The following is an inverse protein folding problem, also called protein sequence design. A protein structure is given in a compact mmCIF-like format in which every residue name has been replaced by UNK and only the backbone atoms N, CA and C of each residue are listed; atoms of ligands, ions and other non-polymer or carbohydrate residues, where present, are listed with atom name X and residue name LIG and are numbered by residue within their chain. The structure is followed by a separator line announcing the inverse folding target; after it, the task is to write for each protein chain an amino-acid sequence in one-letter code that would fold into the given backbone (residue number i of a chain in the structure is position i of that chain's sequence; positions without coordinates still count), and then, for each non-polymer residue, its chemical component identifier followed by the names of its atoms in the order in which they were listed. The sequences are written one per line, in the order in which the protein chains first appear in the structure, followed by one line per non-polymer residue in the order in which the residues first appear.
data_IF_394835171218
#
_entry.id   IF_394835171218
#
_cell.length_a   1.000
_cell.length_b   1.000
_cell.length_c   1.000
_cell.angle_alpha   90.00
_cell.angle_beta   90.00
_cell.angle_gamma   90.00
#
_symmetry.space_group_name_H-M   'P 1'
#
loop_
_entity.id
_entity.type
_entity.pdbx_description
1 polymer ?
#
# COMPACT_ATOMS: atom_id res chain seq x y z
N UNK A 1 24.78 1.48 4.66
CA UNK A 1 23.55 0.71 4.84
C UNK A 1 23.58 -0.45 3.96
N UNK A 2 24.16 -1.63 3.77
CA UNK A 2 23.96 -2.16 2.86
C UNK A 2 22.32 -2.78 2.37
N UNK A 3 21.94 -3.01 1.21
CA UNK A 3 20.46 -3.73 1.48
C UNK A 3 21.02 -5.24 2.17
N UNK A 4 19.77 -5.21 3.15
CA UNK A 4 19.39 -6.80 3.58
C UNK A 4 19.23 -7.82 3.25
N UNK A 5 17.67 -7.38 2.49
CA UNK A 5 17.27 -8.06 1.49
C UNK A 5 17.65 -8.88 0.49
N UNK A 6 18.70 -8.87 -0.02
CA UNK A 6 19.69 -9.97 -0.69
C UNK A 6 20.38 -11.01 0.18
N UNK A 7 20.85 -10.72 1.25
CA UNK A 7 21.37 -11.25 1.99
C UNK A 7 20.52 -12.43 2.86
N UNK A 8 19.30 -11.61 3.25
CA UNK A 8 18.52 -12.43 4.01
C UNK A 8 17.25 -13.52 3.54
N UNK A 9 17.42 -13.17 1.83
CA UNK A 9 15.66 -13.88 1.19
C UNK A 9 16.45 -13.84 -0.47
N UNK A 10 17.75 -13.97 -0.46
CA UNK A 10 18.34 -13.90 -2.36
C UNK A 10 17.66 -12.81 -3.07
N UNK A 11 16.59 -11.67 -2.50
CA UNK A 11 16.13 -11.01 -3.13
C UNK A 11 16.85 -9.84 -3.77
N UNK A 12 17.41 -9.47 -4.70
CA UNK A 12 17.22 -7.64 -4.91
C UNK A 12 16.02 -6.81 -5.47
N UNK A 13 15.94 -5.95 -4.61
CA UNK A 13 14.68 -5.43 -4.70
C UNK A 13 14.92 -4.01 -5.73
N UNK A 14 14.14 -4.18 -6.39
CA UNK A 14 14.59 -2.56 -7.06
C UNK A 14 12.78 -1.81 -6.54
N UNK A 15 13.94 -0.40 -6.31
CA UNK A 15 12.70 0.61 -6.21
C UNK A 15 12.53 1.63 -7.16
N UNK A 16 11.44 0.91 -7.89
CA UNK A 16 11.11 1.22 -9.35
C UNK A 16 9.83 2.12 -9.13
N UNK A 17 8.80 2.20 -7.93
CA UNK A 17 7.97 2.50 -7.77
C UNK A 17 8.08 3.94 -7.26
N UNK A 18 6.48 4.43 -6.98
CA UNK A 18 6.06 5.23 -6.48
C UNK A 18 4.95 5.41 -5.35
N UNK A 19 4.52 4.45 -5.53
CA UNK A 19 3.37 3.75 -4.48
C UNK A 19 3.76 2.55 -4.08
N UNK A 20 3.62 2.38 -2.62
CA UNK A 20 3.40 0.96 -2.25
C UNK A 20 2.27 0.91 -1.48
N UNK A 21 1.50 -0.01 -1.55
CA UNK A 21 -0.06 -0.13 -1.42
C UNK A 21 0.59 -1.67 -0.41
N UNK A 22 0.32 -1.81 0.69
CA UNK A 22 0.13 -2.92 1.52
C UNK A 22 -0.94 -3.33 1.81
N UNK A 23 -1.16 -4.87 1.11
CA UNK A 23 -2.66 -5.32 1.56
C UNK A 23 -2.90 -5.73 2.58
N UNK A 24 -4.18 -6.09 3.11
CA UNK A 24 -4.57 -6.81 4.45
C UNK A 24 -5.65 -7.32 4.46
N UNK A 25 -5.72 -8.78 4.99
CA UNK A 25 -6.58 -9.68 4.74
C UNK A 25 -8.00 -10.06 5.18
N UNK A 26 -8.46 -8.31 4.80
CA UNK A 26 -9.81 -7.81 5.39
C UNK A 26 -11.26 -9.13 4.71
N UNK A 27 -10.73 -9.35 3.78
CA UNK A 27 -11.78 -10.63 2.81
C UNK A 27 -11.77 -11.99 4.06
N UNK A 28 -10.58 -12.29 4.02
CA UNK A 28 -10.70 -13.36 4.88
C UNK A 28 -11.36 -13.00 6.58
N UNK A 29 -11.32 -11.95 7.51
CA UNK A 29 -11.54 -11.62 8.45
C UNK A 29 -13.36 -11.51 8.40
N UNK A 30 -13.45 -12.61 9.25
CA UNK A 30 -15.38 -13.46 9.64
C UNK A 30 -15.60 -12.16 10.35
N UNK A 31 -14.93 -11.37 11.16
CA UNK A 31 -16.01 -10.32 12.32
C UNK A 31 -16.06 -9.06 10.90
N UNK A 32 -15.68 -8.76 9.92
CA UNK A 32 -15.68 -7.65 8.84
C UNK A 32 -16.98 -7.98 7.55
N UNK A 33 -18.11 -6.87 7.85
CA UNK A 33 -18.96 -6.97 6.96
C UNK A 33 -18.82 -7.29 5.32
N UNK A 34 -19.78 -8.55 4.76
CA UNK A 34 -19.63 -8.52 3.48
C UNK A 34 -19.95 -6.84 2.54
N UNK A 35 -20.17 -5.74 3.29
CA UNK A 35 -19.88 -4.30 2.85
C UNK A 35 -18.68 -3.64 2.50
N UNK A 36 -18.51 -3.75 3.40
CA UNK A 36 -16.74 -3.75 3.72
C UNK A 36 -15.56 -4.54 3.01
N UNK A 37 -15.87 -5.65 2.90
CA UNK A 37 -15.08 -6.85 1.79
C UNK A 37 -15.60 -6.45 0.57
N UNK A 38 -16.48 -5.59 0.38
CA UNK A 38 -16.66 -5.61 -1.16
C UNK A 38 -16.13 -4.26 -1.70
N UNK A 39 -16.28 -2.98 -0.68
CA UNK A 39 -15.50 -1.80 -0.81
C UNK A 39 -13.94 -1.46 -0.77
N UNK A 40 -13.16 -2.78 -0.32
CA UNK A 40 -12.32 -2.74 -0.51
C UNK A 40 -11.26 -3.75 -1.33
N UNK A 41 -12.31 -4.66 -1.80
CA UNK A 41 -11.88 -5.15 -3.40
C UNK A 41 -12.29 -4.18 -4.36
N UNK A 42 -13.21 -3.06 -4.50
CA UNK A 42 -13.24 -1.76 -4.82
C UNK A 42 -12.17 -1.10 -5.08
N UNK A 43 -11.97 -0.44 -3.48
CA UNK A 43 -10.54 0.68 -3.54
C UNK A 43 -9.14 -0.20 -4.39
N UNK A 44 -9.18 -1.04 -3.81
CA UNK A 44 -7.73 -1.92 -4.93
C UNK A 44 -7.81 -1.83 -6.27
N UNK A 45 -8.96 -2.08 -6.78
CA UNK A 45 -9.41 -1.49 -8.35
C UNK A 45 -9.16 -0.28 -8.82
N UNK A 46 -9.68 0.81 -7.53
CA UNK A 46 -10.01 2.06 -7.90
C UNK A 46 -8.29 2.72 -8.27
N UNK A 47 -7.37 2.34 -7.04
CA UNK A 47 -5.67 2.35 -7.52
C UNK A 47 -4.79 1.90 -7.85
N UNK A 48 -5.77 0.69 -8.95
CA UNK A 48 -4.69 0.16 -9.96
C UNK A 48 -5.28 0.88 -11.43
N UNK A 49 -6.52 1.40 -11.26
CA UNK A 49 -7.45 2.22 -12.47
C UNK A 49 -6.38 3.77 -12.37
N UNK A 50 -6.21 4.18 -11.32
CA UNK A 50 -5.41 5.61 -11.21
C UNK A 50 -4.17 5.23 -11.17
N UNK A 51 -3.67 4.39 -10.99
CA UNK A 51 -2.27 3.79 -11.46
C UNK A 51 -2.07 4.44 -13.13
N UNK A 52 -3.19 3.73 -13.90
CA UNK A 52 -3.04 3.66 -15.14
C UNK A 52 -3.39 5.04 -16.07
N UNK A 53 -4.40 5.74 -14.96
CA UNK A 53 -4.42 7.10 -15.50
C UNK A 53 -3.75 8.58 -15.68
N UNK A 54 -3.17 8.00 -14.36
CA UNK A 54 -1.84 9.03 -14.03
C UNK A 54 -0.47 8.37 -14.11
N UNK A 55 -0.31 7.35 -14.91
CA UNK A 55 1.01 6.54 -15.03
C UNK A 55 1.72 6.58 -14.05
N UNK A 56 1.17 6.57 -13.05
CA UNK A 56 2.20 6.44 -11.52
C UNK A 56 2.39 5.16 -11.05
N UNK A 57 3.55 4.43 -11.31
CA UNK A 57 3.97 3.26 -10.56
C UNK A 57 3.45 2.56 -9.31
N UNK A 58 2.59 1.37 -9.19
CA UNK A 58 1.93 1.03 -7.96
C UNK A 58 2.61 -0.35 -7.96
N UNK A 59 3.12 -0.62 -6.59
CA UNK A 59 3.38 -2.00 -6.07
C UNK A 59 2.34 -2.29 -5.33
N UNK A 60 1.20 -3.61 -5.33
CA UNK A 60 0.74 -3.82 -4.58
C UNK A 60 1.73 -5.19 -3.28
N UNK A 61 2.09 -4.43 -2.61
CA UNK A 61 2.64 -5.21 -1.29
C UNK A 61 1.25 -6.44 -0.47
N UNK A 62 1.29 -7.72 -1.04
CA UNK A 62 0.00 -8.53 -0.89
C UNK A 62 0.87 -8.95 0.78
N UNK A 63 -0.35 -9.00 1.96
CA UNK A 63 -0.25 -9.25 3.16
C UNK A 63 0.04 -11.30 3.01
N UNK A 64 1.08 -11.49 4.21
CA UNK A 64 1.22 -13.00 4.15
C UNK A 64 -0.14 -13.95 4.56
N UNK A 65 -0.79 -13.35 4.98
CA UNK A 65 -2.02 -14.46 5.12
C UNK A 65 -2.87 -14.41 3.83
N UNK A 66 -2.44 -13.24 2.61
CA UNK A 66 -3.66 -13.12 1.63
C UNK A 66 -2.88 -14.24 0.51
N UNK A 67 -3.61 -14.63 -0.49
CA UNK A 67 -2.94 -15.02 -2.19
C UNK A 67 -2.64 -14.10 -2.76
N UNK A 68 -1.41 -13.63 -3.48
CA UNK A 68 -1.30 -12.94 -4.64
C UNK A 68 -2.17 -13.38 -5.55
N UNK A 69 -2.57 -14.12 -6.32
CA UNK A 69 -3.58 -14.86 -6.74
C UNK A 69 -4.75 -14.03 -6.86
N UNK A 70 -5.29 -13.49 -6.04
CA UNK A 70 -6.40 -13.28 -6.01
C UNK A 70 -6.52 -11.48 -6.45
N UNK A 71 -5.38 -11.14 -6.55
CA UNK A 71 -5.30 -9.51 -6.92
C UNK A 71 -4.46 -9.52 -8.19
N UNK A 72 -4.02 -10.40 -8.90
CA UNK A 72 -3.40 -10.09 -10.41
C UNK A 72 -4.57 -9.76 -11.69
N UNK A 73 -6.03 -10.04 -11.15
CA UNK A 73 -6.80 -8.96 -12.29
C UNK A 73 -6.72 -7.98 -11.76
N UNK A 74 -5.62 -7.13 -10.87
CA UNK A 74 -5.11 -6.06 -10.90
C UNK A 74 -4.53 -5.00 -11.66
N UNK A 75 -3.59 -6.13 -12.25
CA UNK A 75 -2.34 -5.58 -12.40
C UNK A 75 -2.48 -5.19 -13.69
N UNK A 76 -1.48 -3.79 -13.88
CA UNK A 76 -1.52 -3.61 -15.48
C UNK A 76 -0.52 -3.09 -16.12
N UNK A 77 0.28 -1.91 -16.71
CA UNK A 77 1.30 -1.31 -17.05
C UNK A 77 1.65 -0.84 -15.83
N UNK A 78 1.11 0.26 -15.02
CA UNK A 78 1.67 0.84 -13.81
C UNK A 78 1.54 -0.04 -12.43
N UNK A 79 0.22 -1.20 -12.82
CA UNK A 79 0.06 -1.40 -11.15
C UNK A 79 0.76 -2.96 -11.19
N UNK A 80 1.61 -3.61 -10.28
CA UNK A 80 2.09 -4.80 -10.30
C UNK A 80 1.99 -5.42 -8.70
N UNK A 81 1.43 -6.74 -8.80
CA UNK A 81 1.72 -7.20 -7.46
C UNK A 81 2.87 -8.37 -7.35
N UNK A 82 3.51 -7.50 -5.93
CA UNK A 82 4.23 -8.47 -5.38
C UNK A 82 4.35 -9.86 -4.64
N UNK A 83 4.09 -10.88 -5.45
CA UNK A 83 4.05 -12.14 -5.23
C UNK A 83 5.23 -12.61 -4.34
N UNK A 84 6.35 -12.27 -4.00
CA UNK A 84 7.16 -12.64 -2.54
C UNK A 84 7.09 -12.08 -1.16
N UNK A 85 5.89 -13.78 -1.22
CA UNK A 85 5.32 -13.64 0.56
C UNK A 85 6.24 -13.39 1.71
N UNK A 86 7.22 -13.90 1.60
CA UNK A 86 8.64 -14.23 2.44
C UNK A 86 9.10 -12.65 3.14
N UNK A 87 9.28 -12.21 2.47
CA UNK A 87 9.75 -10.82 2.72
C UNK A 87 8.69 -10.22 3.48
N UNK A 88 8.66 -9.56 5.06
CA UNK A 88 8.09 -9.04 5.62
C UNK A 88 8.37 -7.14 5.25
N UNK A 89 6.75 -6.60 5.64
CA UNK A 89 6.64 -5.34 4.86
C UNK A 89 7.63 -4.22 5.26
N UNK A 90 8.37 -4.53 6.93
CA UNK A 90 9.37 -4.07 7.55
C UNK A 90 10.73 -3.47 6.50
N UNK A 91 11.26 -4.97 6.11
CA UNK A 91 12.44 -4.67 5.40
C UNK A 91 12.83 -4.18 4.40
N UNK A 92 10.94 -3.58 3.28
CA UNK A 92 11.25 -2.97 2.24
C UNK A 92 11.48 -1.63 2.91
N UNK A 93 11.47 -1.31 3.87
CA UNK A 93 11.66 0.22 4.43
C UNK A 93 12.70 0.83 4.18
N UNK A 94 13.94 -0.03 4.93
CA UNK A 94 14.75 0.13 4.31
C UNK A 94 15.83 0.00 2.90
N UNK A 95 14.51 -0.25 1.81
CA UNK A 95 14.95 0.07 0.73
C UNK A 95 14.42 1.10 -0.33
N UNK A 96 12.92 1.33 0.35
CA UNK A 96 12.80 2.35 0.23
C UNK A 96 12.52 3.90 0.58
N UNK A 97 12.11 4.90 -0.29
CA UNK A 97 12.57 6.66 0.32
C UNK A 97 11.62 7.16 -0.12
N UNK A 98 10.86 8.10 -0.11
CA UNK A 98 10.15 9.11 -0.16
C UNK A 98 9.21 8.47 -1.34
N UNK A 99 8.52 7.83 -0.70
CA UNK A 99 7.36 7.42 -1.79
C UNK A 99 6.44 7.79 -0.43
N UNK A 100 5.06 7.39 -1.33
CA UNK A 100 3.65 6.63 -1.05
C UNK A 100 3.70 5.54 -0.47
N UNK A 101 3.17 5.85 0.84
CA UNK A 101 2.44 4.22 1.35
C UNK A 101 1.20 4.71 1.63
N UNK A 102 0.56 3.44 1.12
CA UNK A 102 -1.35 3.19 1.25
C UNK A 102 -1.58 2.20 2.10
N UNK A 103 -2.14 1.70 2.83
CA UNK A 103 -2.87 0.56 3.81
C UNK A 103 -4.32 0.94 4.21
N UNK A 104 -5.22 0.17 4.33
CA UNK A 104 -6.28 0.43 5.09
C UNK A 104 -5.87 0.73 6.61
N UNK A 105 -5.55 0.18 7.40
CA UNK A 105 -5.53 0.48 9.22
C UNK A 105 -3.98 -0.18 9.31
N UNK A 106 -3.34 -0.74 8.42
CA UNK A 106 -1.77 -1.23 9.45
C UNK A 106 -1.19 -0.67 10.35
N UNK A 107 -0.46 -1.56 10.92
CA UNK A 107 0.57 -1.36 11.56
C UNK A 107 1.72 -1.05 10.98
N UNK A 108 1.82 -1.45 9.67
CA UNK A 108 3.27 -1.44 9.10
C UNK A 108 3.88 0.01 9.05
N UNK A 109 2.67 1.15 9.32
CA UNK A 109 2.95 2.47 8.82
C UNK A 109 3.73 2.94 10.03
N UNK A 110 3.30 2.33 11.38
CA UNK A 110 4.36 2.65 12.48
C UNK A 110 5.86 1.78 12.34
N UNK A 111 6.10 0.82 11.58
CA UNK A 111 7.09 0.19 11.49
C UNK A 111 8.20 0.70 10.71
N UNK A 112 7.85 1.73 9.68
CA UNK A 112 9.01 2.83 9.18
C UNK A 112 9.61 3.95 10.01
N UNK A 113 10.39 3.10 10.91
CA UNK A 113 11.60 4.04 11.56
C UNK A 113 11.70 5.24 11.00
N UNK A 114 12.51 4.84 9.31
CA UNK A 114 13.46 6.06 8.79
C UNK A 114 12.79 7.43 8.61
N UNK A 115 11.02 7.28 8.89
CA UNK A 115 10.53 8.49 8.43
C UNK A 115 10.51 8.98 7.66
N UNK A 116 10.67 8.49 6.12
CA UNK A 116 11.35 8.82 5.24
C UNK A 116 10.09 9.13 3.86
N UNK A 117 9.43 7.98 3.92
CA UNK A 117 8.11 7.80 3.54
C UNK A 117 6.57 8.53 3.57
N UNK A 118 5.55 8.65 3.06
CA UNK A 118 4.11 9.50 3.02
C UNK A 118 3.98 8.45 3.48
N UNK A 119 3.10 8.51 4.78
CA UNK A 119 2.20 6.91 4.88
C UNK A 119 0.99 8.17 5.01
N UNK A 120 -0.26 6.92 4.45
CA UNK A 120 -1.55 7.27 4.21
C UNK A 120 -2.73 5.82 4.60
N UNK A 121 -4.19 5.95 5.82
CA UNK A 121 -4.54 5.38 5.76
C UNK A 121 -5.95 5.59 5.42
N UNK A 122 -6.62 4.53 4.75
CA UNK A 122 -8.08 4.75 3.73
C UNK A 122 -9.03 3.52 4.25
N UNK A 123 -8.99 3.42 5.41
CA UNK A 123 -10.38 2.64 6.11
C UNK A 123 -11.28 3.61 5.83
N UNK A 124 -11.85 5.10 5.82
CA UNK A 124 -12.48 6.07 5.78
C UNK A 124 -13.65 4.93 4.10
N UNK A 125 -12.71 5.04 3.52
CA UNK A 125 -13.16 4.65 2.09
C UNK A 125 -13.48 3.30 2.44
N UNK A 126 -13.37 2.63 3.26
CA UNK A 126 -14.05 0.95 3.34
C UNK A 126 -15.73 1.15 4.12
N UNK A 127 -16.38 2.58 4.50
CA UNK A 127 -16.79 2.91 5.43
C UNK A 127 -16.81 1.52 7.05
N UNK A 128 -15.29 1.64 7.00
CA UNK A 128 -15.00 0.78 8.53
C UNK A 128 -14.69 1.67 9.61
N UNK A 129 -14.96 1.74 10.84
CA UNK A 129 -14.58 2.33 12.32
C UNK A 129 -13.51 1.51 12.44
N UNK A 130 -11.94 1.26 12.65
CA UNK A 130 -11.07 0.31 13.61
C UNK A 130 -11.62 0.85 15.00
N UNK A 131 -12.05 -0.49 15.79
CA UNK A 131 -11.97 -0.51 17.34
C UNK A 131 -10.78 0.10 18.30
N UNK A 132 -9.80 0.16 17.23
CA UNK A 132 -8.50 0.54 18.05
C UNK A 132 -8.39 1.87 17.68
N UNK A 133 -8.30 2.69 19.17
CA UNK A 133 -7.78 4.09 18.62
C UNK A 133 -6.10 4.00 17.79
N UNK A 134 -5.65 4.29 16.89
CA UNK A 134 -4.90 4.38 16.19
C UNK A 134 -3.96 5.69 16.93
N UNK A 135 -3.29 5.92 17.17
CA UNK A 135 -2.47 7.14 17.37
C UNK A 135 -1.70 7.47 15.67
N UNK A 136 -1.98 7.84 15.10
CA UNK A 136 -1.70 8.68 13.62
C UNK A 136 -0.85 9.62 13.61
N UNK A 137 -0.63 9.91 14.38
CA UNK A 137 0.71 10.69 14.62
C UNK A 137 1.59 10.21 13.54
N UNK A 138 1.56 11.59 12.40
CA UNK A 138 2.75 11.16 11.10
C UNK A 138 2.12 10.76 9.99
N UNK A 139 0.63 10.81 9.94
CA UNK A 139 0.13 9.37 9.20
C UNK A 139 -1.27 10.22 8.76
N UNK A 140 -0.69 10.39 7.13
CA UNK A 140 -2.67 11.11 6.68
C UNK A 140 -3.82 10.00 6.82
N UNK A 141 -4.87 10.68 6.98
CA UNK A 141 -5.67 10.15 6.65
C UNK A 141 -6.66 10.16 5.57
N UNK A 142 -7.33 9.82 4.66
CA UNK A 142 -7.91 9.85 3.36
C UNK A 142 -9.19 9.13 3.58
N UNK A 143 -9.75 10.17 3.14
CA UNK A 143 -11.85 10.17 3.71
C UNK A 143 -12.63 10.47 2.96
N UNK A 144 -12.19 10.51 1.37
CA UNK A 144 -12.99 11.03 0.36
C UNK A 144 -11.96 10.33 -1.37
N UNK A 145 -12.64 9.63 -2.03
CA UNK A 145 -12.03 9.20 -3.26
C UNK A 145 -10.99 10.07 -4.14
N UNK A 146 -11.22 11.94 -4.25
CA UNK A 146 -11.17 12.80 -4.56
C UNK A 146 -9.70 13.26 -4.10
N UNK A 147 -10.11 13.06 -2.75
CA UNK A 147 -7.92 12.96 -1.90
C UNK A 147 -7.15 12.13 -2.37
N UNK A 148 -8.13 10.68 -2.82
CA UNK A 148 -6.93 9.29 -2.95
C UNK A 148 -6.26 9.69 -4.42
N UNK A 149 -7.46 10.47 -5.47
CA UNK A 149 -6.94 10.70 -6.72
C UNK A 149 -5.63 11.88 -6.90
N UNK A 150 -5.95 12.62 -5.95
CA UNK A 150 -5.24 14.01 -5.93
C UNK A 150 -3.42 13.54 -5.51
N UNK A 151 -3.56 12.37 -4.70
CA UNK A 151 -2.20 12.07 -4.37
C UNK A 151 -1.58 11.48 -5.86
N UNK A 152 -2.33 10.58 -6.30
CA UNK A 152 -1.90 10.15 -7.54
C UNK A 152 -1.89 11.47 -8.65
N UNK A 153 -2.37 12.36 -8.72
CA UNK A 153 -1.65 13.52 -9.69
C UNK A 153 -0.75 14.36 -9.37
N UNK A 154 -0.44 14.40 -8.06
CA UNK A 154 0.56 15.07 -7.46
C UNK A 154 2.13 14.50 -7.36
N UNK A 155 2.02 13.36 -7.28
CA UNK A 155 3.19 12.85 -7.74
C UNK A 155 3.99 12.53 -9.14
N UNK A 156 3.94 12.81 -9.83
CA UNK A 156 4.45 13.15 -11.22
C UNK A 156 4.93 14.35 -11.39
N UNK A 157 4.73 15.66 -10.31
CA UNK A 157 5.35 16.86 -9.79
C UNK A 157 6.38 16.89 -8.82
N UNK A 158 6.52 15.69 -8.17
CA UNK A 158 7.11 15.69 -7.31
C UNK A 158 8.83 15.45 -7.45
N UNK A 159 9.29 15.15 -8.70
CA UNK A 159 10.61 15.02 -9.32
C UNK A 159 11.73 16.23 -8.71
N UNK A 160 11.24 17.53 -8.10
CA UNK A 160 12.21 17.67 -6.97
C UNK A 160 12.53 18.40 -5.59
N UNK A 161 11.95 17.00 -4.91
CA UNK A 161 12.75 16.75 -3.62
C UNK A 161 13.27 16.02 -3.28
#
# INVERSE_FOLDING_TARGET
MSNLLPRVFDYEFQDDYDIYFFTQPITSISAISQETKNHYVKLVGIISQNAAISQVKVLLKIHPGESPSDYYKFQNKYCKVFDVNNIPAELLFYSIKHKVILSCFSAVSKLDFSKRNYHYWLFPLLNYKPKFRFESKGIGIIDSLEALNNIFNEIPNREDL
#
